data_IF_293727514460
#
_entry.id   IF_293727514460
#
_cell.length_a   1.000
_cell.length_b   1.000
_cell.length_c   1.000
_cell.angle_alpha   90.00
_cell.angle_beta   90.00
_cell.angle_gamma   90.00
#
_symmetry.space_group_name_H-M   'P 1'
#
loop_
_entity.id
_entity.type
_entity.pdbx_description
1 polymer ?
#
# COMPACT_ATOMS: atom_id res chain seq x y z
N UNK A 1 10.87 -40.22 -4.69
CA UNK A 1 10.11 -39.38 -4.01
C UNK A 1 8.55 -38.67 -4.29
N UNK A 2 7.88 -38.69 -3.35
CA UNK A 2 6.90 -37.79 -4.23
C UNK A 2 6.60 -36.73 -4.40
N UNK A 3 6.33 -36.05 -5.63
CA UNK A 3 6.13 -34.46 -6.18
C UNK A 3 5.61 -34.06 -4.40
N UNK A 4 6.40 -32.80 -4.33
CA UNK A 4 6.02 -31.76 -3.31
C UNK A 4 4.69 -31.51 -3.64
N UNK A 5 3.67 -31.20 -3.30
CA UNK A 5 2.41 -30.34 -3.46
C UNK A 5 2.92 -28.88 -3.57
N UNK A 6 2.64 -28.37 -4.53
CA UNK A 6 3.09 -27.09 -5.77
C UNK A 6 2.51 -25.97 -4.35
N UNK A 7 3.33 -25.16 -3.37
CA UNK A 7 2.64 -24.34 -2.05
C UNK A 7 1.87 -23.56 -2.75
N UNK A 8 0.85 -22.85 -2.52
CA UNK A 8 -0.20 -22.23 -2.46
C UNK A 8 0.01 -20.64 -2.34
N UNK A 9 0.30 -20.33 -3.13
CA UNK A 9 1.03 -18.83 -2.41
C UNK A 9 -0.23 -17.39 -2.60
N UNK A 10 -0.38 -17.26 -1.27
CA UNK A 10 -1.54 -15.66 -1.11
C UNK A 10 -1.13 -14.49 -1.87
N UNK A 11 -0.76 -13.96 -2.81
CA UNK A 11 -0.63 -12.66 -3.08
C UNK A 11 -1.42 -11.60 -3.16
N UNK A 12 -1.43 -10.49 -2.16
CA UNK A 12 -2.02 -9.53 -1.54
C UNK A 12 -1.56 -7.89 -2.16
N UNK A 13 -2.24 -7.32 -3.14
CA UNK A 13 -1.32 -5.90 -3.97
C UNK A 13 -2.61 -5.10 -3.09
N UNK A 14 -1.92 -4.51 -1.73
CA UNK A 14 -1.76 -3.38 -0.78
C UNK A 14 -2.21 -2.19 -1.74
N UNK A 15 -3.03 -1.89 -1.97
CA UNK A 15 -3.38 0.10 -2.58
C UNK A 15 -3.66 1.09 -1.75
N UNK A 16 -2.64 1.98 -1.91
CA UNK A 16 -3.19 2.96 -1.51
C UNK A 16 -2.25 4.41 -1.59
N UNK A 17 -2.32 5.47 -1.68
CA UNK A 17 -2.03 6.91 -2.06
C UNK A 17 -0.73 7.08 -0.90
N UNK A 18 -0.05 7.72 -1.09
CA UNK A 18 1.20 8.19 0.12
C UNK A 18 0.61 9.09 1.40
N UNK A 19 1.58 8.88 2.46
CA UNK A 19 1.32 8.98 3.59
C UNK A 19 0.09 8.40 4.70
N UNK A 20 -0.16 7.13 4.35
CA UNK A 20 -1.48 6.28 4.10
C UNK A 20 -1.30 5.58 5.33
N UNK A 21 -0.15 5.62 6.00
CA UNK A 21 0.70 4.10 7.00
C UNK A 21 0.88 3.44 6.29
N UNK A 22 0.64 3.29 4.63
CA UNK A 22 1.29 2.02 4.62
C UNK A 22 2.00 1.31 4.54
N UNK A 23 3.61 2.02 4.69
CA UNK A 23 5.07 1.38 5.74
C UNK A 23 4.83 0.59 6.35
N UNK A 24 4.09 1.46 7.77
CA UNK A 24 3.27 0.61 9.12
C UNK A 24 2.66 -0.42 9.03
N UNK A 25 1.81 -0.72 7.87
CA UNK A 25 1.16 -1.68 7.06
C UNK A 25 2.40 -2.66 6.81
N UNK A 26 3.39 -2.46 5.53
CA UNK A 26 4.11 -3.08 5.23
C UNK A 26 5.19 -3.71 6.61
N UNK A 27 5.45 -3.32 7.13
CA UNK A 27 5.92 -3.45 7.99
C UNK A 27 5.65 -5.01 9.50
N UNK A 28 4.04 -4.36 9.44
CA UNK A 28 3.03 -5.39 10.11
C UNK A 28 3.39 -6.82 9.50
N UNK A 29 2.87 -6.40 8.05
CA UNK A 29 3.18 -8.04 7.22
C UNK A 29 4.47 -8.77 7.44
N UNK A 30 5.17 -7.95 6.91
CA UNK A 30 6.98 -8.21 6.70
C UNK A 30 6.95 -9.42 8.16
N UNK A 31 6.66 -8.76 9.49
CA UNK A 31 6.86 -9.52 10.98
C UNK A 31 6.51 -10.72 10.83
N UNK A 32 5.67 -11.06 9.79
CA UNK A 32 4.88 -12.78 9.93
C UNK A 32 5.92 -13.28 9.73
N UNK A 33 6.45 -14.59 10.28
CA UNK A 33 7.39 -15.63 9.47
C UNK A 33 7.16 -15.82 8.16
N UNK A 34 5.58 -16.21 7.64
CA UNK A 34 5.11 -16.39 6.55
C UNK A 34 5.11 -15.79 5.64
N UNK A 35 5.46 -14.35 5.52
CA UNK A 35 5.03 -12.77 4.63
C UNK A 35 6.18 -12.61 4.23
N UNK A 36 5.97 -12.73 2.83
CA UNK A 36 7.28 -11.95 1.79
C UNK A 36 6.93 -10.19 1.79
N UNK A 37 7.30 -9.54 1.64
CA UNK A 37 7.02 -8.26 1.39
C UNK A 37 7.87 -7.80 -0.13
N UNK A 38 7.22 -6.52 -1.07
CA UNK A 38 7.98 -5.64 -2.14
C UNK A 38 7.25 -4.74 -2.07
N UNK A 39 8.09 -3.64 -1.68
CA UNK A 39 7.82 -2.00 -1.63
C UNK A 39 7.67 -1.69 -2.99
N UNK A 40 6.93 -1.10 -2.78
CA UNK A 40 6.81 0.29 -4.28
C UNK A 40 7.27 -0.36 -5.57
N UNK A 41 6.92 -1.42 -6.06
CA UNK A 41 7.23 -2.09 -7.43
C UNK A 41 7.20 -1.50 -8.65
N UNK A 42 6.41 -0.65 -8.61
CA UNK A 42 6.12 0.58 -9.86
C UNK A 42 7.22 2.05 -9.68
N UNK A 43 7.55 2.11 -8.46
CA UNK A 43 7.95 3.45 -8.23
C UNK A 43 9.60 3.68 -9.51
N UNK A 44 10.26 2.96 -9.74
CA UNK A 44 11.24 3.32 -10.50
C UNK A 44 10.56 3.15 -12.05
N UNK A 45 9.90 2.25 -12.37
CA UNK A 45 9.42 2.71 -13.91
C UNK A 45 8.68 3.61 -14.12
N UNK A 46 7.87 3.92 -12.98
CA UNK A 46 7.07 5.68 -13.09
C UNK A 46 8.24 6.83 -13.10
N UNK A 47 9.01 6.84 -12.20
CA UNK A 47 10.29 7.29 -12.40
C UNK A 47 10.47 7.93 -13.88
N UNK A 48 11.42 6.56 -14.47
CA UNK A 48 11.52 6.26 -15.52
C UNK A 48 11.04 7.01 -16.74
N UNK A 49 9.28 6.81 -16.30
CA UNK A 49 8.70 6.45 -17.81
C UNK A 49 8.38 8.10 -17.77
N UNK A 50 7.79 8.78 -16.60
CA UNK A 50 7.25 10.21 -16.61
C UNK A 50 8.32 11.17 -16.68
N UNK A 51 9.73 10.66 -15.98
CA UNK A 51 10.92 12.44 -16.10
C UNK A 51 10.78 13.10 -15.00
N UNK A 52 9.29 12.45 -14.08
CA UNK A 52 9.44 13.60 -12.97
C UNK A 52 10.50 13.46 -12.10
N UNK A 53 10.57 15.27 -11.44
CA UNK A 53 11.47 15.59 -10.82
C UNK A 53 10.89 14.87 -9.16
N UNK A 54 11.78 14.53 -8.46
CA UNK A 54 11.43 13.36 -7.57
C UNK A 54 12.62 13.49 -6.21
N UNK A 55 12.59 13.33 -4.71
CA UNK A 55 13.75 12.85 -4.35
C UNK A 55 14.18 11.87 -4.78
N UNK A 56 15.48 11.75 -4.65
CA UNK A 56 16.45 10.94 -5.09
C UNK A 56 16.11 9.58 -6.64
N UNK A 57 15.14 10.29 -7.38
CA UNK A 57 15.16 9.92 -8.59
C UNK A 57 15.60 8.74 -9.46
N UNK A 58 17.19 9.69 -9.64
CA UNK A 58 17.80 8.20 -9.73
C UNK A 58 18.48 7.10 -9.13
N UNK A 59 18.59 7.50 -7.88
CA UNK A 59 18.94 6.51 -6.93
C UNK A 59 17.45 5.45 -7.24
N UNK A 60 16.46 5.78 -7.15
CA UNK A 60 15.47 4.98 -7.65
C UNK A 60 15.26 3.80 -8.36
N UNK A 61 15.54 4.55 -9.79
CA UNK A 61 15.64 4.70 -11.34
C UNK A 61 16.67 3.23 -11.25
N UNK A 62 17.76 3.93 -10.45
CA UNK A 62 19.08 2.48 -10.75
C UNK A 62 18.91 1.10 -9.92
N UNK A 63 17.64 1.17 -8.64
CA UNK A 63 17.80 -0.01 -7.85
C UNK A 63 16.42 -0.57 -8.02
N UNK A 64 15.80 -0.04 -8.75
CA UNK A 64 14.39 -0.74 -9.40
C UNK A 64 13.87 -1.15 -10.48
N UNK A 65 13.39 -2.70 -11.00
CA UNK A 65 12.74 -2.93 -12.50
C UNK A 65 12.19 -1.96 -12.77
N UNK A 66 12.01 -0.83 -14.11
CA UNK A 66 11.81 0.30 -14.74
C UNK A 66 10.73 -0.21 -16.10
N UNK A 67 10.80 -1.90 -16.59
CA UNK A 67 10.28 -2.35 -17.08
C UNK A 67 8.98 -2.82 -16.35
N UNK A 68 7.41 -2.45 -16.84
CA UNK A 68 6.46 -3.10 -16.42
C UNK A 68 6.13 -4.34 -16.41
N UNK A 69 6.31 -5.17 -17.54
CA UNK A 69 6.17 -6.29 -17.77
C UNK A 69 7.31 -6.89 -16.89
N UNK A 70 8.48 -6.86 -16.72
CA UNK A 70 9.12 -7.32 -15.57
C UNK A 70 8.99 -7.39 -14.30
N UNK A 71 8.34 -5.87 -13.94
CA UNK A 71 7.47 -6.07 -12.50
C UNK A 71 6.37 -7.09 -12.76
N UNK A 72 5.11 -6.99 -13.53
CA UNK A 72 4.47 -7.42 -13.49
C UNK A 72 5.06 -9.52 -13.16
N UNK A 73 5.43 -9.93 -14.21
CA UNK A 73 5.96 -11.18 -14.22
C UNK A 73 6.67 -11.67 -12.39
N UNK A 74 7.40 -10.70 -11.97
CA UNK A 74 7.53 -10.94 -10.41
C UNK A 74 6.66 -10.82 -9.92
N UNK A 75 5.49 -10.16 -9.77
CA UNK A 75 4.55 -10.30 -8.60
C UNK A 75 3.48 -11.46 -9.02
N UNK A 76 3.22 -11.79 -10.04
CA UNK A 76 2.66 -13.14 -10.34
C UNK A 76 3.33 -14.35 -10.29
N UNK A 77 4.60 -14.05 -10.28
CA UNK A 77 5.28 -15.00 -10.81
C UNK A 77 5.77 -15.85 -9.20
N UNK A 78 6.93 -16.90 -9.52
CA UNK A 78 7.39 -17.78 -8.24
C UNK A 78 8.07 -16.85 -7.12
N UNK A 79 7.22 -17.24 -5.78
CA UNK A 79 8.00 -16.38 -4.53
C UNK A 79 9.39 -17.20 -4.64
N UNK A 80 10.02 -16.24 -4.22
CA UNK A 80 12.08 -17.07 -4.26
C UNK A 80 12.18 -16.04 -3.06
N UNK A 81 12.26 -16.54 -1.89
CA UNK A 81 13.63 -15.63 -0.83
C UNK A 81 13.86 -17.06 -0.08
N UNK A 82 15.35 -16.67 0.33
CA UNK A 82 16.66 -17.57 0.44
C UNK A 82 15.48 -17.30 2.24
N UNK A 83 16.06 -16.19 2.69
CA UNK A 83 15.69 -16.13 3.84
C UNK A 83 13.99 -16.42 4.78
N UNK A 84 13.45 -16.92 3.73
CA UNK A 84 11.95 -17.08 4.02
C UNK A 84 11.53 -18.32 3.11
N UNK A 85 12.25 -19.23 2.80
CA UNK A 85 11.88 -20.52 2.12
C UNK A 85 10.30 -20.94 2.12
N UNK A 86 9.89 -20.89 3.27
CA UNK A 86 8.91 -21.21 3.63
C UNK A 86 7.44 -20.26 3.59
N UNK A 87 8.15 -19.32 3.43
CA UNK A 87 6.57 -18.05 3.20
C UNK A 87 5.77 -18.42 2.11
N UNK A 88 3.93 -18.50 2.21
CA UNK A 88 2.67 -18.58 1.45
C UNK A 88 2.09 -17.47 1.46
N UNK A 89 2.81 -16.25 2.25
CA UNK A 89 2.06 -14.93 1.78
C UNK A 89 3.19 -14.10 1.22
N UNK A 90 2.59 -13.23 -0.16
CA UNK A 90 3.48 -12.18 -0.12
C UNK A 90 2.77 -10.86 -0.86
N UNK A 91 2.86 -10.05 0.75
CA UNK A 91 2.56 -8.83 0.21
C UNK A 91 3.07 -7.31 -0.44
N UNK A 92 2.18 -7.01 -1.77
CA UNK A 92 3.05 -5.85 -2.45
C UNK A 92 2.44 -4.53 -2.14
N UNK A 93 3.24 -3.67 -1.53
CA UNK A 93 2.87 -2.39 -1.41
C UNK A 93 2.67 -1.56 -2.76
N UNK A 94 1.75 -1.27 -3.10
CA UNK A 94 1.32 -0.33 -4.22
C UNK A 94 1.28 0.80 -3.83
N UNK A 95 2.06 2.05 -4.77
CA UNK A 95 1.43 3.58 -4.92
C UNK A 95 0.43 3.68 -5.68
N UNK A 96 -0.83 4.19 -5.67
CA UNK A 96 -1.41 3.97 -6.74
C UNK A 96 -1.44 5.32 -7.77
N UNK A 97 -0.51 6.23 -7.48
CA UNK A 97 0.16 7.46 -8.11
C UNK A 97 1.43 6.92 -9.27
N UNK A 98 1.84 5.31 -9.01
CA UNK A 98 2.75 4.75 -9.91
C UNK A 98 2.18 4.34 -11.07
N UNK A 99 0.81 3.97 -10.99
CA UNK A 99 0.00 3.67 -11.84
C UNK A 99 -0.24 4.04 -12.97
N UNK A 100 0.48 4.86 -13.65
CA UNK A 100 0.07 5.91 -14.90
C UNK A 100 -0.64 5.58 -15.56
N UNK A 101 -1.17 6.08 -16.59
CA UNK A 101 -1.73 4.90 -17.78
C UNK A 101 -1.22 4.81 -19.04
N UNK A 102 0.06 4.88 -19.20
CA UNK A 102 0.85 3.63 -19.82
C UNK A 102 1.09 2.61 -19.61
N UNK A 103 0.67 2.04 -17.89
CA UNK A 103 0.96 0.87 -17.71
C UNK A 103 0.03 0.01 -17.92
N UNK A 104 0.24 -1.48 -17.84
CA UNK A 104 -0.47 -2.43 -18.47
C UNK A 104 -1.48 -2.55 -16.89
N UNK A 105 -2.52 -2.52 -16.74
CA UNK A 105 -3.96 -2.78 -15.69
C UNK A 105 -4.21 -3.94 -15.94
N UNK A 106 -4.21 -5.32 -16.62
CA UNK A 106 -4.52 -6.81 -16.76
C UNK A 106 -4.35 -7.67 -15.72
N UNK A 107 -3.10 -7.14 -15.33
CA UNK A 107 -2.95 -8.20 -14.02
C UNK A 107 -3.43 -7.88 -13.16
N UNK A 108 -3.67 -6.53 -12.66
CA UNK A 108 -4.75 -6.39 -11.55
C UNK A 108 -5.82 -7.52 -10.89
N UNK A 109 -6.08 -7.91 -12.61
CA UNK A 109 -7.47 -8.48 -12.44
C UNK A 109 -7.35 -10.51 -12.41
N UNK A 110 -5.88 -10.36 -11.70
CA UNK A 110 -5.66 -11.98 -12.13
C UNK A 110 -6.61 -12.63 -11.12
N UNK A 111 -6.38 -13.76 -11.37
CA UNK A 111 -7.39 -14.48 -10.61
C UNK A 111 -7.02 -14.82 -8.89
N UNK A 112 -5.60 -15.36 -9.02
CA UNK A 112 -4.56 -15.55 -7.66
C UNK A 112 -4.29 -14.10 -7.27
N UNK A 113 -4.32 -12.70 -7.42
CA UNK A 113 -3.92 -11.57 -6.74
C UNK A 113 -5.56 -10.90 -6.35
N UNK A 114 -5.08 -11.14 -4.49
CA UNK A 114 -6.22 -10.37 -3.81
C UNK A 114 -5.92 -8.94 -3.54
N UNK A 115 -6.68 -7.80 -4.01
CA UNK A 115 -6.59 -6.74 -4.07
C UNK A 115 -7.31 -5.74 -2.65
N UNK A 116 -6.59 -5.19 -2.38
CA UNK A 116 -7.13 -4.55 -1.04
C UNK A 116 -6.23 -3.44 -0.99
N UNK A 117 -7.16 -2.24 -0.16
CA UNK A 117 -7.43 -0.79 -0.60
C UNK A 117 -7.37 -0.49 0.86
N UNK A 118 -6.00 0.60 0.72
CA UNK A 118 -6.04 1.59 2.38
C UNK A 118 -6.14 2.55 2.05
N UNK A 119 -7.25 3.52 2.91
CA UNK A 119 -7.51 5.07 2.52
C UNK A 119 -7.07 5.70 3.56
N UNK A 120 -7.38 7.22 3.55
CA UNK A 120 -6.97 7.74 4.39
C UNK A 120 -7.73 9.42 4.24
N UNK A 121 -8.45 9.81 5.24
CA UNK A 121 -8.57 11.28 4.95
C UNK A 121 -7.91 12.29 4.39
N UNK A 122 -8.22 12.91 3.02
CA UNK A 122 -7.56 13.69 2.50
C UNK A 122 -6.86 14.41 2.98
N UNK A 123 -7.37 15.66 3.91
CA UNK A 123 -7.00 16.46 4.99
C UNK A 123 -5.53 15.88 5.96
N UNK A 124 -6.02 14.78 5.87
CA UNK A 124 -4.23 14.06 6.99
C UNK A 124 -3.44 13.52 5.94
N UNK A 125 -3.74 13.58 4.91
CA UNK A 125 -2.73 13.06 3.58
C UNK A 125 -2.03 13.94 2.96
N UNK A 126 -2.33 15.03 3.06
CA UNK A 126 -1.91 16.81 2.61
C UNK A 126 -1.15 17.08 3.33
N UNK A 127 -2.21 17.29 4.90
CA UNK A 127 -1.13 17.84 6.13
C UNK A 127 0.71 16.87 6.54
N UNK A 128 0.29 15.84 6.22
CA UNK A 128 1.18 15.00 6.39
C UNK A 128 2.13 15.28 5.00
N UNK A 129 2.34 15.01 4.02
CA UNK A 129 2.75 15.09 2.80
C UNK A 129 3.87 16.33 2.21
N UNK A 130 2.66 17.67 3.28
CA UNK A 130 3.44 19.08 2.79
C UNK A 130 4.67 19.27 4.04
N UNK A 131 4.83 18.31 4.85
CA UNK A 131 6.42 18.13 6.27
C UNK A 131 7.56 17.42 4.89
N UNK A 132 7.13 16.81 4.23
CA UNK A 132 8.08 16.37 3.13
C UNK A 132 8.59 16.73 1.96
N UNK A 133 7.42 17.51 1.45
CA UNK A 133 7.43 17.91 -0.08
C UNK A 133 6.60 19.19 -0.04
N UNK A 134 6.99 20.49 -0.03
CA UNK A 134 6.17 21.57 -0.25
C UNK A 134 5.16 22.02 -1.40
N UNK A 135 5.25 21.02 -2.60
CA UNK A 135 4.30 21.18 -3.88
C UNK A 135 3.35 19.72 -3.65
N UNK A 136 2.35 19.70 -3.68
CA UNK A 136 1.38 18.75 -4.02
C UNK A 136 0.07 19.15 -4.91
N UNK A 137 0.07 18.06 -5.38
CA UNK A 137 -1.98 17.74 -6.36
C UNK A 137 -2.20 16.71 -6.12
N UNK A 138 -3.58 16.63 -6.44
CA UNK A 138 -4.62 15.95 -7.05
C UNK A 138 -3.86 14.62 -7.28
N UNK A 139 -3.03 14.56 -8.03
CA UNK A 139 -2.52 13.37 -9.13
C UNK A 139 -1.21 12.83 -8.04
N UNK A 140 -0.76 13.58 -6.90
CA UNK A 140 0.38 13.22 -5.98
C UNK A 140 -0.15 12.43 -5.12
N UNK A 141 -1.43 12.42 -4.54
CA UNK A 141 -2.39 11.85 -3.63
C UNK A 141 -2.59 10.60 -3.69
N UNK A 142 -2.53 10.42 -5.38
CA UNK A 142 -3.24 9.21 -6.06
C UNK A 142 -4.42 8.86 -5.84
N UNK A 143 -5.49 9.18 -4.90
CA UNK A 143 -6.89 8.64 -4.83
C UNK A 143 -7.51 8.66 -6.14
N UNK A 144 -7.77 9.31 -7.43
CA UNK A 144 -8.02 9.52 -8.56
C UNK A 144 -7.45 7.75 -9.14
N UNK A 145 -6.57 7.41 -8.76
CA UNK A 145 -5.80 6.13 -9.69
C UNK A 145 -6.49 5.01 -8.66
N UNK A 146 -5.92 5.24 -7.06
CA UNK A 146 -6.83 4.49 -6.68
C UNK A 146 -8.59 3.69 -6.61
N UNK A 147 -9.58 5.06 -6.94
CA UNK A 147 -10.61 5.32 -7.28
C UNK A 147 -10.57 3.75 -8.71
N UNK A 148 -10.16 4.81 -9.53
CA UNK A 148 -9.79 3.72 -10.50
C UNK A 148 -9.61 2.44 -10.47
N UNK A 149 -8.64 2.33 -10.34
CA UNK A 149 -8.31 0.55 -9.93
C UNK A 149 -9.14 0.13 -8.86
N UNK A 150 -9.89 0.41 -7.66
CA UNK A 150 -10.82 -0.17 -7.16
C UNK A 150 -12.32 -0.38 -8.04
N UNK A 151 -12.39 0.24 -8.93
CA UNK A 151 -13.99 0.29 -9.99
C UNK A 151 -13.47 -1.12 -10.56
N UNK A 152 -12.74 -1.05 -11.42
CA UNK A 152 -11.62 -2.16 -12.20
C UNK A 152 -12.20 -3.63 -11.42
N UNK A 153 -11.30 -3.60 -10.14
CA UNK A 153 -11.52 -4.33 -9.69
C UNK A 153 -12.90 -5.30 -8.79
N UNK A 154 -13.31 -4.33 -8.69
CA UNK A 154 -15.15 -4.54 -8.12
C UNK A 154 -16.01 -4.91 -9.50
N UNK A 155 -15.15 -4.22 -11.01
CA UNK A 155 -16.57 -4.55 -11.38
C UNK A 155 -15.98 -6.50 -11.91
N UNK A 156 -14.67 -6.50 -11.94
CA UNK A 156 -14.53 -7.78 -12.37
C UNK A 156 -14.76 -9.17 -11.32
N UNK A 157 -14.48 -8.33 -10.00
CA UNK A 157 -15.49 -9.51 -9.24
C UNK A 157 -16.89 -9.60 -8.79
N UNK A 158 -17.67 -8.55 -9.34
CA UNK A 158 -18.93 -8.48 -8.81
C UNK A 158 -19.50 -7.78 -7.80
N UNK A 159 -18.45 -7.68 -6.69
CA UNK A 159 -18.28 -7.03 -5.58
C UNK A 159 -17.21 -6.16 -4.97
N UNK A 160 -17.31 -5.37 -4.44
CA UNK A 160 -16.50 -4.58 -3.29
C UNK A 160 -15.54 -5.46 -3.05
N UNK A 161 -13.98 -5.21 -3.16
CA UNK A 161 -13.29 -5.28 -2.96
C UNK A 161 -12.55 -4.98 -1.27
N UNK A 162 -11.76 -5.60 -0.65
CA UNK A 162 -11.70 -4.91 0.99
C UNK A 162 -11.32 -3.94 1.01
N UNK A 163 -11.36 -2.91 2.15
CA UNK A 163 -10.77 -1.16 2.13
C UNK A 163 -10.64 -1.61 3.42
N UNK A 164 -10.05 -1.04 4.08
CA UNK A 164 -9.41 -0.30 5.26
C UNK A 164 -9.51 1.26 5.40
N UNK A 165 -9.29 1.75 6.14
CA UNK A 165 -9.32 3.10 6.63
C UNK A 165 -7.92 3.10 7.48
N UNK A 166 -6.99 3.93 7.86
CA UNK A 166 -5.71 4.09 8.39
C UNK A 166 -6.29 4.29 10.11
N UNK A 167 -7.73 5.40 9.92
CA UNK A 167 -7.86 5.76 11.25
C UNK A 167 -8.36 4.36 12.12
N UNK A 168 -9.32 3.00 11.39
CA UNK A 168 -9.31 2.38 12.23
C UNK A 168 -8.46 1.39 12.42
N UNK A 169 -7.75 1.56 11.73
CA UNK A 169 -6.43 0.34 11.91
C UNK A 169 -5.39 1.46 13.45
N UNK A 170 -5.53 2.40 13.05
CA UNK A 170 -4.67 3.40 14.29
C UNK A 170 -5.92 3.04 15.58
N UNK A 171 -6.93 3.13 15.39
CA UNK A 171 -7.79 3.28 16.72
C UNK A 171 -7.47 1.65 17.44
N UNK A 172 -7.47 0.71 16.41
CA UNK A 172 -7.43 -0.73 17.03
C UNK A 172 -7.08 -1.75 15.99
N UNK A 173 -5.93 -1.74 16.29
CA UNK A 173 -4.56 -2.44 15.10
C UNK A 173 -5.13 -3.93 14.76
N UNK A 174 -5.10 -5.17 16.05
CA UNK A 174 -5.48 -5.92 16.69
C UNK A 174 -6.86 -6.57 15.63
N UNK A 175 -7.87 -5.51 15.87
CA UNK A 175 -9.52 -5.79 15.54
C UNK A 175 -9.67 -5.79 13.83
N UNK A 176 -8.81 -4.50 13.40
CA UNK A 176 -8.56 -4.06 12.14
C UNK A 176 -7.89 -5.04 11.04
N UNK A 177 -6.69 -5.91 11.37
CA UNK A 177 -6.16 -6.64 11.14
C UNK A 177 -6.19 -8.22 10.94
N UNK A 178 -7.16 -8.59 11.77
CA UNK A 178 -8.25 -9.58 12.03
C UNK A 178 -9.04 -9.77 10.67
N UNK A 179 -9.78 -8.57 10.59
CA UNK A 179 -10.89 -8.44 9.58
C UNK A 179 -10.46 -8.14 8.39
N UNK A 180 -8.84 -7.97 7.94
CA UNK A 180 -8.58 -7.81 7.18
C UNK A 180 -7.65 -8.45 6.74
N UNK A 181 -6.81 -9.86 7.46
CA UNK A 181 -6.75 -11.28 7.17
C UNK A 181 -7.46 -12.07 6.59
N UNK A 182 -8.91 -11.81 7.86
CA UNK A 182 -10.26 -12.75 6.95
C UNK A 182 -10.46 -12.61 5.51
N UNK A 183 -10.47 -11.38 5.48
CA UNK A 183 -10.91 -10.73 3.92
C UNK A 183 -9.78 -11.29 2.56
N UNK A 184 -8.71 -11.02 3.10
CA UNK A 184 -7.34 -11.88 2.20
C UNK A 184 -7.17 -13.20 2.44
N UNK A 185 -7.72 -13.97 3.08
CA UNK A 185 -7.99 -16.00 3.45
C UNK A 185 -6.77 -16.05 4.02
N UNK A 186 -6.09 -15.42 4.98
CA UNK A 186 -5.40 -15.46 5.48
C UNK A 186 -5.26 -15.60 7.04
N UNK A 187 -4.58 -16.35 7.56
CA UNK A 187 -4.69 -16.36 9.29
C UNK A 187 -3.93 -15.14 9.82
N UNK A 188 -4.94 -14.51 10.93
CA UNK A 188 -4.21 -13.62 11.98
C UNK A 188 -2.89 -13.90 12.44
N UNK A 189 -1.54 -13.48 12.17
CA UNK A 189 -0.77 -13.17 13.43
C UNK A 189 -0.63 -12.50 14.31
N UNK A 190 -0.40 -12.95 15.49
CA UNK A 190 0.07 -11.33 16.84
C UNK A 190 1.00 -10.71 16.40
N UNK A 191 2.12 -11.16 15.64
CA UNK A 191 3.17 -11.06 15.29
C UNK A 191 3.25 -9.32 14.24
N UNK A 192 2.03 -9.18 13.79
CA UNK A 192 1.64 -8.10 12.77
C UNK A 192 1.44 -6.86 13.85
N UNK A 193 1.09 -6.98 15.36
CA UNK A 193 0.83 -5.95 16.31
C UNK A 193 2.29 -5.38 16.81
N UNK A 194 3.44 -5.59 16.32
CA UNK A 194 4.27 -4.93 16.77
C UNK A 194 5.70 -5.22 16.10
N UNK A 195 6.80 -4.98 15.73
CA UNK A 195 7.91 -5.04 14.45
C UNK A 195 9.09 -4.20 15.64
N UNK A 196 10.31 -4.84 14.97
CA UNK A 196 11.64 -3.88 15.58
C UNK A 196 11.83 -2.87 14.70
N UNK A 197 12.45 -1.61 15.80
CA UNK A 197 12.55 -0.75 15.50
C UNK A 197 13.97 -0.71 14.39
N UNK A 198 13.89 0.62 13.26
CA UNK A 198 15.35 0.48 12.35
C UNK A 198 14.52 0.31 10.72
N UNK A 199 15.70 0.30 10.01
CA UNK A 199 16.03 -0.11 8.55
C UNK A 199 15.53 -1.71 8.42
N UNK A 200 14.83 -2.11 6.92
CA UNK A 200 14.49 -3.10 6.75
C UNK A 200 15.02 -3.54 5.50
N UNK A 201 15.59 -4.60 5.21
CA UNK A 201 16.48 -5.37 3.73
C UNK A 201 15.36 -4.92 2.56
N UNK A 202 14.07 -4.63 3.10
CA UNK A 202 12.88 -4.98 2.24
C UNK A 202 12.24 -3.22 1.99
N UNK A 203 13.19 -2.35 2.73
CA UNK A 203 13.21 -0.68 2.15
C UNK A 203 13.62 -0.40 0.83
N UNK A 204 12.83 0.14 -0.15
CA UNK A 204 13.60 0.81 -1.36
C UNK A 204 14.57 2.10 -0.71
N UNK A 205 15.23 2.37 -1.76
CA UNK A 205 16.14 3.52 -1.73
C UNK A 205 16.14 4.51 -1.34
N UNK A 206 14.61 5.13 -1.23
CA UNK A 206 13.70 5.96 -0.79
C UNK A 206 13.43 5.81 0.45
N UNK A 207 14.00 5.08 1.54
CA UNK A 207 13.34 5.40 2.88
C UNK A 207 14.34 6.36 3.98
N UNK A 208 15.31 6.88 3.48
CA UNK A 208 15.90 8.11 4.10
C UNK A 208 14.93 9.50 4.12
N UNK A 209 14.36 9.39 3.26
CA UNK A 209 13.14 10.72 2.38
C UNK A 209 12.29 10.46 3.31
N UNK A 210 11.57 9.50 3.32
CA UNK A 210 10.09 8.83 3.82
C UNK A 210 9.98 8.36 4.77
N UNK A 211 10.51 7.45 5.64
CA UNK A 211 10.53 6.03 6.42
C UNK A 211 11.24 6.74 7.61
N UNK A 212 11.45 8.27 8.14
CA UNK A 212 12.19 8.66 9.11
C UNK A 212 11.10 8.15 10.42
N UNK A 213 9.59 8.25 10.25
CA UNK A 213 8.81 7.63 11.48
C UNK A 213 8.77 6.71 11.89
N UNK A 214 8.51 5.50 10.54
CA UNK A 214 8.19 4.14 10.68
C UNK A 214 9.67 3.45 11.03
N UNK A 215 10.44 3.84 10.65
CA UNK A 215 11.86 3.65 11.38
C UNK A 215 12.00 3.72 12.78
N UNK A 216 11.56 4.55 12.95
CA UNK A 216 11.49 5.02 14.67
C UNK A 216 10.67 4.09 15.36
N UNK A 217 9.58 3.27 14.82
CA UNK A 217 8.53 2.74 15.43
C UNK A 217 9.13 1.55 15.82
N UNK A 218 7.64 0.97 16.57
CA UNK A 218 7.80 -0.34 17.22
C UNK A 218 6.38 -0.77 16.71
N UNK A 219 5.84 -0.35 16.41
CA UNK A 219 4.06 -0.81 16.28
C UNK A 219 2.98 0.32 15.51
N UNK A 220 1.88 0.09 15.04
CA UNK A 220 1.31 1.30 14.65
C UNK A 220 0.54 2.56 16.39
N UNK A 221 1.39 4.13 15.22
CA UNK A 221 0.82 4.85 16.30
C UNK A 221 -0.57 5.13 16.86
N UNK A 222 -0.77 5.09 18.02
CA UNK A 222 -1.86 5.18 18.65
C UNK A 222 -2.58 6.03 17.73
N UNK A 223 -3.75 6.34 18.01
CA UNK A 223 -4.74 7.02 16.97
C UNK A 223 -4.46 8.53 16.70
N UNK A 224 -4.93 9.08 15.93
CA UNK A 224 -5.06 10.80 14.97
C UNK A 224 -6.55 10.46 15.68
N UNK A 225 -6.65 10.44 16.52
CA UNK A 225 -8.49 10.61 17.20
C UNK A 225 -8.84 12.17 17.12
N UNK A 226 -7.92 13.15 17.15
CA UNK A 226 -8.36 14.51 16.91
C UNK A 226 -8.67 15.02 15.68
N UNK A 227 -9.63 16.57 15.34
CA UNK A 227 -10.19 16.57 14.47
C UNK A 227 -9.53 16.90 13.10
N UNK A 228 -9.83 16.98 12.48
CA UNK A 228 -9.65 16.97 10.92
C UNK A 228 -8.47 17.78 10.99
N UNK A 229 -7.43 18.12 10.28
CA UNK A 229 -6.25 19.68 10.01
C UNK A 229 -7.37 20.23 9.46
N UNK A 230 -7.01 21.27 9.91
CA UNK A 230 -7.57 22.80 8.98
C UNK A 230 -6.01 23.06 7.62
N UNK A 231 -6.85 23.45 6.55
CA UNK A 231 -5.76 23.58 5.51
C UNK A 231 -6.80 24.71 4.77
N UNK A 232 -5.62 25.26 3.96
CA UNK A 232 -6.24 26.80 3.88
C UNK A 232 -5.29 26.53 1.99
N UNK A 233 -5.65 27.32 1.17
CA UNK A 233 -5.49 28.18 -0.29
C UNK A 233 -5.69 26.37 -0.79
N UNK A 234 -4.65 26.41 -1.75
CA UNK A 234 -4.43 24.95 -3.03
C UNK A 234 -4.99 23.64 -2.20
N UNK A 235 -4.36 23.60 -0.87
CA UNK A 235 -4.36 22.52 -0.19
C UNK A 235 -5.72 22.10 0.53
N UNK A 236 -6.70 22.69 0.50
CA UNK A 236 -8.79 23.16 0.78
C UNK A 236 -8.79 22.57 -0.30
N UNK A 237 -8.16 23.46 -1.47
CA UNK A 237 -9.17 23.15 -3.19
C UNK A 237 -8.98 21.77 -3.26
N UNK A 238 -7.32 21.03 -3.21
CA UNK A 238 -7.06 19.54 -3.17
C UNK A 238 -8.19 18.58 -2.39
N UNK A 239 -8.06 19.18 -0.82
CA UNK A 239 -8.91 18.11 0.10
C UNK A 239 -10.27 18.16 -0.46
N UNK A 240 -11.36 19.19 -0.68
CA UNK A 240 -12.55 19.10 -1.11
C UNK A 240 -12.10 18.22 -2.44
N UNK A 241 -11.38 18.44 -3.41
CA UNK A 241 -12.00 17.38 -4.50
C UNK A 241 -11.54 15.75 -4.13
N UNK A 242 -10.80 15.60 -3.46
CA UNK A 242 -10.53 14.40 -2.78
C UNK A 242 -11.19 13.48 -2.09
N UNK A 243 -12.04 14.82 -1.40
CA UNK A 243 -13.39 14.17 -0.36
C UNK A 243 -14.17 13.42 -0.97
N UNK A 244 -15.10 13.56 -1.71
CA UNK A 244 -15.93 12.71 -2.43
C UNK A 244 -15.39 11.40 -2.85
N UNK A 245 -14.16 11.21 -3.47
CA UNK A 245 -14.13 10.05 -3.65
C UNK A 245 -13.38 9.01 -2.81
N UNK A 246 -12.69 9.84 -1.62
CA UNK A 246 -12.33 9.17 -0.67
C UNK A 246 -13.66 8.16 0.32
N UNK A 247 -14.77 9.39 0.49
CA UNK A 247 -16.03 9.22 1.31
C UNK A 247 -16.56 8.22 0.33
N UNK A 248 -16.43 8.03 -0.85
CA UNK A 248 -17.02 6.62 -1.84
C UNK A 248 -16.35 5.36 -1.34
N UNK A 249 -15.45 5.79 -1.56
CA UNK A 249 -14.30 3.99 -1.25
C UNK A 249 -14.38 3.92 0.33
N UNK A 250 -14.76 4.72 1.38
CA UNK A 250 -14.80 4.73 2.83
C UNK A 250 -16.66 4.21 2.81
N UNK A 251 -17.30 3.92 2.17
CA UNK A 251 -18.76 3.28 2.01
C UNK A 251 -17.92 1.66 2.52
N UNK A 252 -17.71 1.33 1.78
CA UNK A 252 -16.94 -0.32 1.50
C UNK A 252 -16.06 -0.59 2.43
N UNK A 253 -15.84 0.48 3.64
CA UNK A 253 -14.77 -0.44 4.67
C UNK A 253 -15.47 -1.65 5.51
N UNK A 254 -14.30 -2.18 5.64
CA UNK A 254 -14.53 -4.07 6.54
C UNK A 254 -14.50 -4.18 7.69
N UNK A 255 -15.30 -4.34 8.60
CA UNK A 255 -15.20 -4.28 9.65
C UNK A 255 -15.62 -3.03 10.37
N UNK A 256 -16.50 -2.28 9.33
CA UNK A 256 -17.18 -1.32 10.11
C UNK A 256 -19.01 -1.81 10.94
N UNK A 257 -19.13 -1.43 12.34
CA UNK A 257 -19.91 -2.14 12.91
C UNK A 257 -21.07 -1.45 12.17
N UNK A 258 -21.96 -2.52 11.70
CA UNK A 258 -23.59 -2.43 11.28
C UNK A 258 -24.21 -1.82 11.79
#
# INVERSE_FOLDING_TARGET
MAPTAAKTITRIAMWSGPRNISTAMMRSFENRPDTIVWDEPFYAAELAATGRDHPMREAVIAAGPTKPDAIIARLLGPLLDAAKPDATVFYQKHMTHHMIPAFPRDWIEHPELINAFLVREPERVLASYTKAWSTVTLADIGISQQAEIFDRVADRLGYAPPVVDAADILADPDRALRVLCTACGIAFDAAMLAWPAGRRASDGVWAPVWYKTVEASTCFAHGQTGPLPELDGPLALIAQEARPIYDRLAKHKIGAAA
#
